data_IF_711033642975
#
_entry.id   IF_711033642975
#
_cell.length_a   1.000
_cell.length_b   1.000
_cell.length_c   1.000
_cell.angle_alpha   90.00
_cell.angle_beta   90.00
_cell.angle_gamma   90.00
#
_symmetry.space_group_name_H-M   'P 1'
#
loop_
_entity.id
_entity.type
_entity.pdbx_description
1 polymer ?
#
# COMPACT_ATOMS: atom_id res chain seq x y z
N UNK A 1 -35.28 -9.19 25.11
CA UNK A 1 -34.04 -10.33 24.22
C UNK A 1 -33.09 -9.47 24.27
N UNK A 2 -32.01 -10.25 24.68
CA UNK A 2 -31.16 -11.21 25.54
C UNK A 2 -30.73 -10.43 26.91
N UNK A 3 -31.09 -10.92 27.85
CA UNK A 3 -30.66 -10.61 29.31
C UNK A 3 -29.32 -11.97 29.17
N UNK A 4 -28.19 -11.56 29.09
CA UNK A 4 -27.19 -12.48 29.53
C UNK A 4 -26.91 -12.33 31.16
N UNK A 5 -27.27 -13.37 31.90
CA UNK A 5 -27.59 -13.82 33.38
C UNK A 5 -25.36 -14.20 33.34
N UNK A 6 -24.71 -13.17 33.77
CA UNK A 6 -23.64 -13.47 34.03
C UNK A 6 -24.17 -13.83 36.08
N UNK A 7 -23.16 -14.83 36.27
CA UNK A 7 -23.38 -15.53 37.20
C UNK A 7 -22.28 -15.03 38.51
N UNK A 8 -22.64 -13.86 39.20
CA UNK A 8 -22.06 -12.85 39.68
C UNK A 8 -22.04 -13.26 41.43
N UNK A 9 -22.46 -14.65 41.45
CA UNK A 9 -22.75 -14.68 42.94
C UNK A 9 -23.28 -14.25 43.81
N UNK A 10 -24.74 -13.80 43.13
CA UNK A 10 -25.73 -12.81 44.43
C UNK A 10 -25.53 -11.77 44.52
N UNK A 11 -24.40 -10.97 43.85
CA UNK A 11 -24.14 -9.38 43.95
C UNK A 11 -24.46 -9.53 42.92
N UNK A 12 -25.41 -7.94 42.89
CA UNK A 12 -25.85 -6.75 41.68
C UNK A 12 -24.47 -6.70 40.65
N UNK A 13 -24.77 -6.24 39.43
CA UNK A 13 -23.85 -6.09 38.34
C UNK A 13 -22.76 -5.51 38.56
N UNK A 14 -23.73 -3.67 39.34
CA UNK A 14 -23.06 -3.04 39.96
C UNK A 14 -22.36 -2.99 40.85
N UNK A 15 -22.58 -3.20 41.83
CA UNK A 15 -21.79 -3.78 43.07
C UNK A 15 -20.61 -4.75 42.79
N UNK A 16 -20.64 -5.57 41.89
CA UNK A 16 -19.78 -6.51 41.78
C UNK A 16 -18.45 -5.70 41.16
N UNK A 17 -19.25 -4.78 39.96
CA UNK A 17 -17.79 -3.74 38.94
C UNK A 17 -17.11 -2.86 39.84
N UNK A 18 -18.11 -2.27 41.08
CA UNK A 18 -17.83 -1.51 41.90
C UNK A 18 -16.38 -2.37 43.06
N UNK A 19 -16.73 -3.11 43.33
CA UNK A 19 -15.90 -4.33 44.36
C UNK A 19 -14.45 -4.33 43.33
N UNK A 20 -14.62 -4.77 42.17
CA UNK A 20 -13.82 -5.18 41.23
C UNK A 20 -12.78 -3.84 40.59
N UNK A 21 -13.32 -2.63 40.62
CA UNK A 21 -12.55 -1.63 40.69
C UNK A 21 -11.70 -1.15 42.15
N UNK A 22 -12.55 -1.14 43.57
CA UNK A 22 -12.00 -0.72 44.32
C UNK A 22 -10.82 -1.65 44.45
N UNK A 23 -11.02 -3.45 44.27
CA UNK A 23 -10.07 -3.90 44.31
C UNK A 23 -8.65 -3.24 43.47
N UNK A 24 -8.99 -3.60 42.34
CA UNK A 24 -8.16 -2.92 40.93
C UNK A 24 -7.27 -1.68 41.51
N UNK A 25 -8.00 -0.82 42.21
CA UNK A 25 -7.47 0.24 42.60
C UNK A 25 -6.55 0.29 43.79
N UNK A 26 -6.92 -0.57 44.80
CA UNK A 26 -6.17 -0.82 45.71
C UNK A 26 -4.49 -1.55 45.91
N UNK A 27 -5.03 -2.53 44.60
CA UNK A 27 -3.47 -3.44 44.38
C UNK A 27 -2.91 -2.51 43.58
N UNK A 28 -3.54 -0.88 42.58
CA UNK A 28 -2.56 -0.05 42.57
C UNK A 28 -1.78 0.82 43.19
N UNK A 29 -2.30 1.12 44.01
CA UNK A 29 -1.54 1.73 45.68
C UNK A 29 -0.89 0.95 46.01
N UNK A 30 -1.11 -0.40 46.13
CA UNK A 30 -0.39 -0.63 47.10
C UNK A 30 0.83 -1.96 46.50
N UNK A 31 0.78 -1.75 44.99
CA UNK A 31 1.55 -2.31 43.84
C UNK A 31 2.52 -1.74 42.74
N UNK A 32 1.96 -0.33 42.91
CA UNK A 32 2.02 0.03 41.24
C UNK A 32 3.14 0.88 41.48
N UNK A 33 4.54 0.08 40.74
CA UNK A 33 5.61 0.91 40.11
C UNK A 33 4.97 1.59 38.63
N UNK A 34 6.08 2.97 38.24
CA UNK A 34 5.33 3.55 37.29
C UNK A 34 6.65 3.18 36.59
N UNK A 35 6.39 1.75 35.69
CA UNK A 35 7.46 1.31 34.84
C UNK A 35 7.51 1.99 33.56
N UNK A 36 8.96 2.42 33.37
CA UNK A 36 9.20 3.11 32.36
C UNK A 36 8.85 2.92 30.77
N UNK A 37 7.94 1.36 30.81
CA UNK A 37 8.39 0.89 29.68
C UNK A 37 6.70 0.35 29.54
N UNK A 38 5.80 1.18 28.52
CA UNK A 38 4.21 0.56 28.60
C UNK A 38 4.56 -0.68 27.87
N UNK A 39 3.33 -1.37 28.11
CA UNK A 39 2.84 -2.50 27.42
C UNK A 39 2.31 -1.96 26.55
N UNK A 40 2.31 -3.01 25.18
CA UNK A 40 1.93 -2.89 23.78
C UNK A 40 0.76 -1.73 24.05
N UNK A 41 -0.32 -2.58 24.21
CA UNK A 41 -2.03 -2.02 24.41
C UNK A 41 -1.78 -0.78 24.97
N UNK A 42 -0.89 -0.19 26.15
CA UNK A 42 -0.83 1.18 26.66
C UNK A 42 -0.43 1.94 25.59
N UNK A 43 0.51 1.30 24.86
CA UNK A 43 1.59 2.41 23.67
C UNK A 43 0.47 2.77 22.21
N UNK A 44 -0.02 1.45 21.80
CA UNK A 44 -0.74 1.59 20.55
C UNK A 44 -2.10 2.86 21.15
N UNK A 45 -2.11 2.54 22.51
CA UNK A 45 -3.40 3.73 22.60
C UNK A 45 -2.87 5.07 23.01
N UNK A 46 -1.82 5.26 23.17
CA UNK A 46 -0.79 6.44 23.63
C UNK A 46 -1.31 6.68 25.25
N UNK A 47 -1.74 5.64 26.51
CA UNK A 47 -1.88 5.91 27.87
C UNK A 47 -0.84 5.52 28.58
N UNK A 48 -0.31 6.50 29.65
CA UNK A 48 -0.07 5.96 30.87
C UNK A 48 0.25 4.94 30.72
N UNK A 49 1.06 4.12 31.32
CA UNK A 49 1.33 2.33 31.68
C UNK A 49 1.80 2.13 33.11
N UNK A 50 1.00 1.72 33.89
CA UNK A 50 0.73 1.61 35.34
C UNK A 50 0.84 -0.49 35.50
N UNK A 51 2.18 -0.42 36.23
CA UNK A 51 3.07 -1.69 36.65
C UNK A 51 2.04 -2.15 37.71
N UNK A 52 1.60 -3.20 37.76
CA UNK A 52 1.32 -4.09 38.87
C UNK A 52 2.21 -5.11 39.14
N UNK A 53 3.02 -5.11 39.94
CA UNK A 53 4.46 -6.05 40.42
C UNK A 53 3.78 -7.37 41.15
N UNK A 54 3.04 -7.97 40.55
CA UNK A 54 2.34 -9.37 40.92
C UNK A 54 3.42 -10.66 41.26
N UNK A 55 3.55 -11.61 41.95
CA UNK A 55 4.19 -12.58 42.32
C UNK A 55 4.43 -13.42 41.42
N UNK A 56 3.31 -13.44 40.30
CA UNK A 56 3.25 -14.76 39.13
C UNK A 56 2.90 -13.89 37.73
N UNK A 57 2.71 -12.84 37.83
CA UNK A 57 2.46 -12.06 36.46
C UNK A 57 2.52 -10.61 36.34
N UNK A 58 3.53 -9.72 35.41
CA UNK A 58 3.51 -8.79 35.40
C UNK A 58 2.62 -8.37 34.49
N UNK A 59 1.57 -7.32 34.83
CA UNK A 59 0.29 -7.04 34.24
C UNK A 59 -0.03 -5.16 34.54
N UNK A 60 0.13 -4.56 33.73
CA UNK A 60 -0.24 -3.33 33.58
C UNK A 60 -2.03 -3.03 34.10
N UNK A 61 -2.36 -1.76 35.15
CA UNK A 61 -3.45 -2.06 35.59
C UNK A 61 -4.33 -1.68 34.15
N UNK A 62 -4.32 -0.77 32.93
CA UNK A 62 -5.13 -1.06 31.64
C UNK A 62 -5.33 -2.22 31.49
N UNK A 63 -4.66 -3.10 31.48
CA UNK A 63 -4.88 -4.53 30.79
C UNK A 63 -5.33 -5.22 31.83
N UNK A 64 -5.88 -5.34 32.92
CA UNK A 64 -5.78 -6.15 34.16
C UNK A 64 -7.53 -5.44 34.38
N UNK A 65 -7.78 -4.00 33.92
CA UNK A 65 -9.22 -4.00 34.34
C UNK A 65 -9.75 -4.24 32.87
N UNK A 66 -9.38 -4.73 31.84
CA UNK A 66 -9.58 -4.95 30.43
C UNK A 66 -9.89 -6.50 30.38
N UNK A 67 -9.15 -7.45 31.31
CA UNK A 67 -9.09 -8.82 31.23
C UNK A 67 -8.29 -9.41 29.69
N UNK A 68 -7.40 -8.58 29.24
CA UNK A 68 -6.77 -8.61 28.24
C UNK A 68 -5.09 -9.36 28.58
N UNK A 69 -4.47 -10.03 27.64
CA UNK A 69 -3.30 -10.08 27.85
C UNK A 69 -2.42 -8.96 27.88
N UNK A 70 -1.08 -8.77 29.05
CA UNK A 70 -0.19 -7.89 28.92
C UNK A 70 1.12 -8.07 28.63
N UNK A 71 1.09 -8.04 27.25
CA UNK A 71 2.43 -8.09 26.31
C UNK A 71 3.66 -6.88 26.56
N UNK A 72 4.43 -7.22 27.53
CA UNK A 72 5.59 -6.45 27.73
C UNK A 72 6.68 -6.47 26.68
N UNK A 73 6.89 -5.88 25.83
CA UNK A 73 8.16 -5.92 25.13
C UNK A 73 8.96 -4.77 25.70
N UNK A 74 10.28 -5.46 25.67
CA UNK A 74 11.37 -4.89 25.78
C UNK A 74 11.91 -3.70 24.31
N UNK A 75 12.65 -2.67 25.09
CA UNK A 75 12.65 -1.64 24.39
C UNK A 75 13.83 -1.87 23.06
N UNK A 76 14.72 -3.34 23.54
CA UNK A 76 15.66 -3.89 22.79
C UNK A 76 14.67 -4.66 21.41
N UNK A 77 13.81 -5.11 22.05
CA UNK A 77 12.46 -5.94 21.38
C UNK A 77 12.37 -4.79 20.21
N UNK A 78 11.61 -3.67 20.62
CA UNK A 78 10.86 -2.78 20.11
C UNK A 78 11.96 -2.01 18.71
N UNK A 79 13.40 -1.67 19.16
CA UNK A 79 14.32 -1.43 18.69
C UNK A 79 14.66 -2.18 17.52
N UNK A 80 14.62 -3.66 18.26
CA UNK A 80 14.77 -4.64 16.59
C UNK A 80 13.88 -4.60 15.37
N UNK A 81 12.27 -4.61 16.22
CA UNK A 81 11.33 -4.64 15.30
C UNK A 81 11.63 -3.89 13.98
N UNK A 82 11.48 -2.25 14.57
CA UNK A 82 12.38 -0.95 14.15
C UNK A 82 13.55 -0.95 12.69
N UNK A 83 14.66 -1.75 13.45
CA UNK A 83 15.62 -1.94 12.52
C UNK A 83 14.78 -3.12 11.43
N UNK A 84 14.61 -3.80 11.84
CA UNK A 84 13.79 -5.13 10.71
C UNK A 84 13.07 -4.18 9.62
N UNK A 85 11.68 -3.57 10.50
CA UNK A 85 11.27 -2.88 9.09
C UNK A 85 11.71 -1.49 8.42
N UNK A 86 13.01 -0.82 9.32
CA UNK A 86 13.60 0.32 8.18
C UNK A 86 14.14 -0.93 7.06
N UNK A 87 14.70 -1.69 7.42
CA UNK A 87 15.70 -2.66 6.04
C UNK A 87 14.80 -3.44 5.22
N UNK A 88 13.08 -3.60 5.78
CA UNK A 88 12.59 -4.05 4.84
C UNK A 88 11.81 -3.11 3.38
N UNK A 89 11.55 -1.77 4.11
CA UNK A 89 11.51 -0.75 3.31
C UNK A 89 12.47 0.12 2.22
N UNK A 90 13.65 0.09 3.07
CA UNK A 90 15.24 0.61 1.88
C UNK A 90 15.36 -0.79 0.99
N UNK A 91 15.15 -1.95 0.99
CA UNK A 91 14.58 -3.15 0.36
C UNK A 91 13.98 -2.92 -1.11
N UNK A 92 12.66 -3.02 -0.43
CA UNK A 92 11.69 -2.45 -1.29
C UNK A 92 12.01 -1.44 -2.05
N UNK A 93 12.31 -0.36 -0.90
CA UNK A 93 12.43 1.42 -2.28
C UNK A 93 13.80 1.38 -3.59
N UNK A 94 14.26 0.15 -2.90
CA UNK A 94 15.44 -0.68 -4.19
C UNK A 94 15.09 -0.72 -5.15
N UNK A 95 14.23 -1.42 -4.99
CA UNK A 95 13.47 -2.55 -6.28
C UNK A 95 12.34 -2.01 -6.70
N UNK A 96 11.42 -1.07 -6.16
CA UNK A 96 10.84 -0.07 -6.95
C UNK A 96 11.25 1.15 -7.70
N UNK A 97 12.98 1.15 -7.57
CA UNK A 97 13.75 2.32 -8.34
C UNK A 97 14.17 1.24 -9.34
N UNK A 98 14.84 0.07 -9.39
CA UNK A 98 15.12 -0.65 -10.53
C UNK A 98 13.88 -0.82 -11.47
N UNK A 99 12.23 -0.75 -10.72
CA UNK A 99 11.23 -1.56 -11.70
C UNK A 99 10.87 0.09 -12.57
N UNK A 100 11.23 0.95 -12.18
CA UNK A 100 11.15 2.25 -12.67
C UNK A 100 12.65 2.76 -13.78
N UNK A 101 13.60 2.64 -13.28
CA UNK A 101 14.31 2.43 -14.69
C UNK A 101 14.01 1.26 -15.49
N UNK A 102 13.86 0.12 -15.57
CA UNK A 102 13.27 -0.66 -16.57
C UNK A 102 12.05 -0.45 -17.54
N UNK A 103 11.04 -0.03 -16.60
CA UNK A 103 9.94 0.49 -17.23
C UNK A 103 10.37 2.05 -18.32
N UNK A 104 11.61 3.28 -17.37
CA UNK A 104 11.67 3.90 -18.45
C UNK A 104 12.72 3.70 -19.70
N UNK A 105 13.21 2.48 -19.89
CA UNK A 105 13.59 1.82 -20.69
C UNK A 105 12.57 0.99 -22.07
N UNK A 106 12.21 0.91 -21.18
CA UNK A 106 10.45 -0.13 -22.24
C UNK A 106 10.11 1.05 -22.84
N UNK A 107 9.30 2.09 -22.08
CA UNK A 107 8.81 3.17 -22.97
C UNK A 107 9.33 3.56 -23.55
N UNK A 108 10.80 3.88 -23.97
CA UNK A 108 12.00 4.73 -24.86
C UNK A 108 11.89 3.33 -26.20
N UNK A 109 11.91 2.51 -25.79
CA UNK A 109 11.97 0.98 -26.92
C UNK A 109 10.33 1.19 -27.67
N UNK A 110 9.19 1.45 -27.01
CA UNK A 110 8.00 1.31 -27.61
C UNK A 110 7.88 2.78 -28.57
N UNK A 111 8.34 3.50 -27.92
CA UNK A 111 8.28 4.79 -28.99
C UNK A 111 9.19 4.93 -29.86
N UNK A 112 10.15 4.17 -30.08
CA UNK A 112 10.71 4.10 -31.40
C UNK A 112 10.26 3.12 -31.97
N UNK A 113 9.86 1.81 -31.41
CA UNK A 113 9.06 0.97 -32.19
C UNK A 113 7.67 1.67 -32.81
N UNK A 114 6.88 2.46 -32.33
CA UNK A 114 6.04 3.29 -32.68
C UNK A 114 6.43 3.69 -34.07
N UNK A 115 7.33 4.63 -33.54
CA UNK A 115 8.06 5.70 -35.04
C UNK A 115 8.06 5.07 -36.10
N UNK A 116 9.26 3.84 -35.63
CA UNK A 116 9.43 2.56 -36.84
C UNK A 116 8.10 2.36 -37.68
N UNK A 117 7.31 1.86 -36.90
CA UNK A 117 5.99 1.63 -37.62
C UNK A 117 5.22 2.09 -37.96
N UNK A 118 5.39 3.58 -38.21
CA UNK A 118 4.98 4.51 -39.09
C UNK A 118 5.42 5.15 -39.93
N UNK A 119 6.48 5.30 -39.60
CA UNK A 119 7.76 4.89 -40.96
C UNK A 119 7.46 4.14 -42.59
N UNK A 120 7.44 2.84 -41.72
CA UNK A 120 7.28 1.58 -42.89
C UNK A 120 5.94 1.96 -43.18
N UNK A 121 4.67 1.87 -42.34
CA UNK A 121 3.45 2.59 -42.85
C UNK A 121 3.12 3.55 -44.47
N UNK A 122 4.13 4.49 -43.86
CA UNK A 122 3.97 5.49 -44.94
C UNK A 122 4.55 4.99 -46.16
N UNK A 123 6.07 3.99 -46.00
CA UNK A 123 6.72 3.80 -47.33
C UNK A 123 5.88 2.28 -48.11
N UNK A 124 5.60 1.34 -47.13
CA UNK A 124 4.19 0.99 -47.86
C UNK A 124 3.16 1.47 -48.94
N UNK A 125 3.09 2.60 -47.88
CA UNK A 125 1.21 3.25 -48.72
C UNK A 125 2.33 4.24 -50.21
N UNK A 126 3.51 4.48 -50.09
CA UNK A 126 3.99 4.61 -51.60
C UNK A 126 4.34 3.68 -52.24
N UNK A 127 4.95 3.04 -52.09
CA UNK A 127 5.21 1.58 -52.20
C UNK A 127 3.73 1.05 -53.41
N UNK A 128 2.23 1.15 -52.26
CA UNK A 128 1.41 0.70 -53.31
C UNK A 128 0.59 1.82 -54.24
N UNK A 129 0.78 2.76 -53.93
CA UNK A 129 0.71 3.81 -54.81
C UNK A 129 1.14 3.93 -56.12
N UNK A 130 2.18 3.50 -56.32
CA UNK A 130 3.30 3.83 -57.04
C UNK A 130 2.73 2.22 -58.01
N UNK A 131 2.69 0.93 -57.63
CA UNK A 131 1.90 0.01 -58.35
C UNK A 131 0.96 0.34 -58.31
N UNK A 132 -0.09 0.69 -57.76
CA UNK A 132 -0.96 1.00 -58.36
C UNK A 132 -1.26 1.94 -59.57
N UNK A 133 -0.45 3.23 -59.77
CA UNK A 133 -0.09 3.94 -60.80
C UNK A 133 0.36 3.41 -62.07
N UNK A 134 1.67 2.32 -61.71
CA UNK A 134 1.51 1.78 -62.75
C UNK A 134 0.85 0.63 -63.54
N UNK A 135 0.36 0.08 -62.73
CA UNK A 135 -1.26 -0.77 -63.46
C UNK A 135 -1.92 -0.14 -64.05
N UNK A 136 -2.02 1.26 -63.48
CA UNK A 136 -3.18 2.40 -64.74
C UNK A 136 -3.02 2.23 -65.65
N UNK A 137 -1.57 3.15 -65.49
CA UNK A 137 -0.57 3.13 -67.05
C UNK A 137 -0.57 2.34 -68.12
N UNK A 138 -0.59 1.26 -67.26
CA UNK A 138 -0.14 -0.34 -68.14
C UNK A 138 -1.35 -0.28 -68.79
N UNK A 139 -2.63 -0.34 -67.99
CA UNK A 139 -3.86 -0.62 -68.83
C UNK A 139 -4.67 0.75 -69.62
N UNK A 140 -3.58 1.61 -70.14
CA UNK A 140 -3.63 2.66 -71.13
C UNK A 140 -4.65 3.99 -70.35
N UNK A 141 -4.68 3.94 -69.04
CA UNK A 141 -5.06 5.21 -67.97
C UNK A 141 -3.28 6.33 -67.74
N UNK A 142 -4.14 7.10 -67.02
CA UNK A 142 -2.97 8.62 -67.20
C UNK A 142 -2.43 8.60 -65.54
N UNK A 143 -0.60 8.73 -65.77
CA UNK A 143 0.33 8.64 -64.97
C UNK A 143 -0.74 9.97 -63.73
N UNK A 144 0.19 9.62 -62.31
CA UNK A 144 -0.45 10.76 -60.92
C UNK A 144 0.09 12.31 -61.70
N UNK A 145 1.01 12.10 -62.49
CA UNK A 145 1.58 13.47 -62.88
C UNK A 145 0.71 14.47 -64.10
N UNK A 146 0.24 13.52 -64.87
CA UNK A 146 -0.40 14.21 -65.98
C UNK A 146 -2.00 14.12 -66.03
N UNK A 147 -2.66 13.64 -64.44
CA UNK A 147 -3.52 13.94 -63.81
C UNK A 147 -3.39 15.44 -63.18
N UNK A 148 -2.42 15.69 -62.77
CA UNK A 148 -2.27 16.59 -62.17
C UNK A 148 -2.15 17.55 -63.29
N UNK A 149 -1.05 17.41 -63.84
CA UNK A 149 -1.32 18.70 -65.04
C UNK A 149 -2.83 19.08 -65.37
N UNK A 150 -3.49 17.93 -66.05
CA UNK A 150 -5.25 18.03 -66.32
C UNK A 150 -5.77 19.16 -65.54
N UNK A 151 -5.56 18.52 -63.49
CA UNK A 151 -6.65 19.34 -62.66
C UNK A 151 -5.64 20.71 -62.95
N UNK A 152 -4.55 21.72 -62.74
CA UNK A 152 -4.07 22.48 -62.85
C UNK A 152 -4.55 23.32 -64.32
N UNK A 153 -4.83 23.05 -65.49
CA UNK A 153 -5.12 23.13 -66.52
C UNK A 153 -6.74 23.65 -66.51
N UNK A 154 -7.76 22.54 -65.43
CA UNK A 154 -9.00 23.14 -65.04
C UNK A 154 -9.51 24.07 -63.89
N UNK A 155 -8.53 24.07 -63.35
CA UNK A 155 -8.65 25.12 -62.81
C UNK A 155 -8.67 27.18 -63.08
N UNK A 156 -8.50 27.25 -64.51
CA UNK A 156 -8.70 28.33 -64.98
C UNK A 156 -10.37 28.85 -65.01
#
# INVERSE_FOLDING_TARGET
TLHSSGDFGGVSRATYFRHKAKRAHSEIEFHGEIATVACQNCFEHGIRCVFMSGIKSIKCASCASKGIVCINSSWASLDKTREEAKALIDADLQELERIIACLKKNWRILKLAEARAKAKAVCLLDELEEEEEMQRVKNGGLSNAELEELSRDLVI
#
